data_IF_979569205069
#
_entry.id   IF_979569205069
#
_cell.length_a   1.000
_cell.length_b   1.000
_cell.length_c   1.000
_cell.angle_alpha   90.00
_cell.angle_beta   90.00
_cell.angle_gamma   90.00
#
_symmetry.space_group_name_H-M   'P 1'
#
loop_
_entity.id
_entity.type
_entity.pdbx_description
1 polymer ?
#
# COMPACT_ATOMS: atom_id res chain seq x y z
N UNK A 1 7.50 -8.83 0.45
CA UNK A 1 7.72 -7.41 0.56
C UNK A 1 8.86 -6.41 0.82
N UNK A 2 10.28 -6.77 1.10
CA UNK A 2 10.90 -6.57 0.92
C UNK A 2 11.85 -5.24 -0.20
N UNK A 3 11.33 -5.94 -1.48
CA UNK A 3 11.99 -5.49 -2.76
C UNK A 3 10.96 -4.71 -3.18
N UNK A 4 9.59 -5.00 -3.10
CA UNK A 4 8.40 -3.93 -3.02
C UNK A 4 9.05 -2.61 -2.55
N UNK A 5 9.08 -3.10 -1.45
CA UNK A 5 9.20 -1.74 -0.63
C UNK A 5 10.66 -1.00 -0.70
N UNK A 6 11.49 -1.38 -1.31
CA UNK A 6 12.72 -1.05 -1.57
C UNK A 6 12.26 0.00 -2.76
N UNK A 7 11.56 -0.75 -3.58
CA UNK A 7 11.69 0.26 -5.19
C UNK A 7 10.10 1.09 -5.15
N UNK A 8 9.53 0.88 -3.96
CA UNK A 8 8.24 2.25 -4.22
C UNK A 8 8.79 3.38 -3.10
N UNK A 9 9.39 3.17 -1.77
CA UNK A 9 9.97 4.03 -0.98
C UNK A 9 11.02 4.74 -1.92
N UNK A 10 11.84 4.00 -2.26
CA UNK A 10 13.10 4.53 -3.45
C UNK A 10 12.87 5.80 -4.35
N UNK A 11 11.56 5.35 -4.94
CA UNK A 11 10.95 6.21 -6.21
C UNK A 11 9.46 7.07 -6.04
N UNK A 12 8.99 7.02 -4.96
CA UNK A 12 7.94 8.27 -4.44
C UNK A 12 8.20 8.90 -4.37
N UNK A 13 9.40 9.84 -4.21
CA UNK A 13 10.38 10.85 -3.76
C UNK A 13 10.18 11.73 -5.49
N UNK A 14 10.30 10.91 -6.49
CA UNK A 14 10.35 10.99 -7.37
C UNK A 14 8.78 11.71 -8.27
N UNK A 15 7.83 10.85 -7.65
CA UNK A 15 6.24 10.59 -8.25
C UNK A 15 6.11 12.11 -7.86
N UNK A 16 6.17 12.11 -6.39
CA UNK A 16 5.59 13.53 -5.55
C UNK A 16 6.70 14.87 -6.26
N UNK A 17 7.62 15.07 -6.54
CA UNK A 17 8.49 16.13 -7.64
C UNK A 17 7.16 16.90 -8.67
N UNK A 18 6.36 15.64 -9.19
CA UNK A 18 6.21 16.46 -10.88
C UNK A 18 4.66 15.70 -11.13
N UNK A 19 4.11 14.86 -9.97
CA UNK A 19 2.64 14.32 -10.16
C UNK A 19 2.00 15.42 -10.71
N UNK A 20 0.97 14.64 -12.37
CA UNK A 20 -0.15 15.76 -12.13
C UNK A 20 -1.35 15.99 -11.22
N UNK A 21 -2.04 17.36 -11.71
CA UNK A 21 -3.23 17.26 -10.64
C UNK A 21 -4.59 15.85 -10.87
N UNK A 22 -4.80 15.63 -12.07
CA UNK A 22 -5.47 15.11 -12.57
C UNK A 22 -5.27 13.44 -12.02
N UNK A 23 -3.86 12.90 -11.76
CA UNK A 23 -3.44 11.39 -11.38
C UNK A 23 -3.34 11.48 -9.46
N UNK A 24 -3.59 12.97 -9.02
CA UNK A 24 -3.45 13.27 -7.92
C UNK A 24 -5.01 12.89 -7.16
N UNK A 25 -5.80 13.48 -8.34
CA UNK A 25 -7.50 13.09 -8.24
C UNK A 25 -7.76 11.40 -8.67
N UNK A 26 -7.08 10.72 -9.13
CA UNK A 26 -7.50 9.52 -9.40
C UNK A 26 -6.94 9.02 -7.90
N UNK A 27 -5.81 9.20 -7.43
CA UNK A 27 -5.44 8.51 -6.24
C UNK A 27 -6.38 8.95 -4.87
N UNK A 28 -6.87 9.85 -5.04
CA UNK A 28 -7.69 10.03 -4.12
C UNK A 28 -8.77 9.71 -4.20
N UNK A 29 -9.26 9.15 -5.36
CA UNK A 29 -10.68 8.50 -5.74
C UNK A 29 -10.45 7.05 -5.12
N UNK A 30 -9.50 5.98 -5.32
CA UNK A 30 -8.71 5.25 -4.90
C UNK A 30 -8.97 5.17 -3.73
N UNK A 31 -8.52 5.92 -2.89
CA UNK A 31 -8.76 6.37 -1.43
C UNK A 31 -9.89 6.14 -0.68
N UNK A 32 -10.99 7.10 -1.28
CA UNK A 32 -11.70 7.14 -1.21
C UNK A 32 -13.05 6.00 -1.31
N UNK A 33 -12.53 5.21 -2.31
CA UNK A 33 -13.55 3.75 -2.72
C UNK A 33 -12.78 3.15 -1.88
N UNK A 34 -11.40 2.87 -0.93
CA UNK A 34 -10.67 2.09 0.08
C UNK A 34 -11.73 2.44 1.39
N UNK A 35 -12.30 3.32 1.50
CA UNK A 35 -12.85 3.72 3.15
C UNK A 35 -14.43 3.43 3.03
N UNK A 36 -15.12 3.53 1.66
CA UNK A 36 -16.32 2.85 1.05
C UNK A 36 -16.29 0.85 1.23
N UNK A 37 -15.17 0.66 1.03
CA UNK A 37 -15.04 -1.00 1.04
C UNK A 37 -15.05 -0.91 2.60
N UNK A 38 -14.38 -0.62 3.50
CA UNK A 38 -14.45 -0.66 4.62
C UNK A 38 -15.66 -0.31 5.55
N UNK A 39 -16.03 0.55 4.93
CA UNK A 39 -17.31 1.49 5.95
C UNK A 39 -18.52 0.21 5.40
N UNK A 40 -18.55 -0.60 4.79
CA UNK A 40 -19.55 -1.52 4.45
C UNK A 40 -19.44 -3.09 5.19
N UNK A 41 -18.52 -2.40 5.87
CA UNK A 41 -18.51 -4.14 7.19
C UNK A 41 -17.01 -4.64 6.33
N UNK A 42 -16.27 -4.61 4.87
CA UNK A 42 -15.02 -4.84 4.58
C UNK A 42 -13.79 -4.54 5.21
N UNK A 43 -12.98 -5.18 4.17
CA UNK A 43 -11.51 -4.35 4.19
C UNK A 43 -11.26 -3.83 2.66
N UNK A 44 -9.90 -3.05 2.84
CA UNK A 44 -9.68 -2.68 1.69
C UNK A 44 -9.10 -3.71 0.57
N UNK A 45 -10.26 -4.06 -0.98
CA UNK A 45 -10.29 -5.35 -1.63
C UNK A 45 -8.63 -5.01 -2.26
N UNK A 46 -7.88 -6.26 -2.17
CA UNK A 46 -7.01 -6.20 -2.97
C UNK A 46 -6.44 -5.26 -4.27
N UNK A 47 -7.58 -5.84 -5.01
CA UNK A 47 -7.88 -4.83 -6.32
C UNK A 47 -7.92 -3.32 -6.37
N UNK A 48 -7.98 -2.70 -5.03
CA UNK A 48 -7.88 -1.44 -4.87
C UNK A 48 -6.92 -1.17 -4.48
N UNK A 49 -6.50 -1.95 -3.37
CA UNK A 49 -4.84 -1.82 -3.34
C UNK A 49 -3.88 -1.59 -4.38
N UNK A 50 -3.92 -2.81 -4.64
CA UNK A 50 -3.46 -3.25 -6.38
C UNK A 50 -3.26 -1.90 -7.47
N UNK A 51 -4.52 -1.07 -7.83
CA UNK A 51 -4.71 -0.06 -8.20
C UNK A 51 -4.33 1.27 -7.72
N UNK A 52 -4.70 1.36 -6.98
CA UNK A 52 -3.93 2.65 -6.30
C UNK A 52 -2.12 2.76 -6.24
N UNK A 53 -1.87 1.74 -5.77
CA UNK A 53 -0.03 1.67 -6.10
C UNK A 53 0.55 1.89 -7.80
N UNK A 54 -0.64 1.01 -8.98
CA UNK A 54 -0.37 1.41 -10.37
C UNK A 54 -0.63 2.67 -10.59
N UNK A 55 -1.59 3.50 -9.99
CA UNK A 55 -1.99 4.73 -10.23
C UNK A 55 -0.99 5.94 -9.74
N UNK A 56 0.35 5.54 -8.47
CA UNK A 56 0.85 6.33 -7.67
C UNK A 56 2.01 6.69 -8.78
N UNK A 57 2.76 5.40 -9.65
CA UNK A 57 3.84 5.58 -10.13
C UNK A 57 3.13 5.46 -11.63
N UNK A 58 2.18 5.56 -12.23
CA UNK A 58 2.03 5.75 -13.68
C UNK A 58 2.87 7.49 -14.29
N UNK A 59 2.63 7.94 -13.28
CA UNK A 59 3.23 9.70 -13.63
C UNK A 59 4.62 9.99 -14.17
N UNK A 60 5.19 8.64 -13.44
CA UNK A 60 6.57 8.14 -14.18
C UNK A 60 7.10 7.98 -15.69
N UNK A 61 6.02 7.64 -16.00
CA UNK A 61 6.23 7.04 -18.06
C UNK A 61 6.92 6.10 -17.34
N UNK A 62 7.14 5.28 -17.06
CA UNK A 62 7.64 4.05 -17.04
C UNK A 62 6.91 2.87 -16.68
N UNK A 63 7.23 2.18 -18.06
CA UNK A 63 6.12 1.27 -18.61
C UNK A 63 6.94 -0.65 -18.08
N UNK A 64 8.11 -0.35 -17.98
CA UNK A 64 8.63 -1.47 -16.97
C UNK A 64 8.75 -1.45 -15.50
N UNK A 65 8.10 -0.29 -15.01
CA UNK A 65 8.18 -0.26 -13.24
C UNK A 65 6.52 -0.71 -13.16
N UNK A 66 5.27 -0.54 -14.75
CA UNK A 66 4.19 -0.97 -14.00
C UNK A 66 4.24 -2.73 -13.83
N UNK A 67 4.94 -3.37 -15.37
CA UNK A 67 5.28 -4.71 -15.15
C UNK A 67 5.58 -5.44 -14.16
N UNK A 68 6.79 -4.45 -13.36
CA UNK A 68 7.40 -5.34 -12.38
C UNK A 68 6.00 -5.24 -10.82
N UNK A 69 5.53 -4.01 -10.73
CA UNK A 69 4.90 -3.85 -9.52
C UNK A 69 3.63 -5.51 -9.62
N UNK A 70 3.54 -5.05 -11.02
CA UNK A 70 2.04 -6.18 -11.32
C UNK A 70 3.04 -7.68 -11.25
N UNK A 71 4.35 -8.38 -11.52
CA UNK A 71 4.79 -9.09 -11.34
C UNK A 71 4.47 -9.88 -9.79
N UNK A 72 4.70 -8.84 -8.83
CA UNK A 72 4.78 -8.42 -7.43
C UNK A 72 3.51 -9.01 -7.13
N UNK A 73 2.70 -8.81 -7.44
CA UNK A 73 0.91 -8.71 -7.27
C UNK A 73 0.77 -9.78 -7.87
N UNK A 74 1.06 -10.32 -8.76
CA UNK A 74 1.03 -11.77 -9.27
C UNK A 74 1.97 -12.81 -8.15
N UNK A 75 2.90 -12.98 -7.68
CA UNK A 75 3.56 -13.64 -7.08
C UNK A 75 3.15 -13.54 -5.32
N UNK A 76 2.46 -12.16 -5.20
CA UNK A 76 2.10 -12.11 -3.59
C UNK A 76 0.66 -12.89 -3.65
N UNK A 77 -0.38 -12.68 -4.14
CA UNK A 77 -1.58 -13.54 -4.52
C UNK A 77 -1.53 -15.24 -4.66
N UNK A 78 -0.18 -15.80 -5.30
CA UNK A 78 0.15 -17.19 -5.21
C UNK A 78 0.65 -17.73 -3.54
N UNK A 79 1.42 -16.50 -3.26
CA UNK A 79 1.64 -16.95 -1.79
C UNK A 79 0.44 -16.60 -0.51
N UNK A 80 0.07 -14.90 -0.56
CA UNK A 80 -0.95 -15.03 -0.21
C UNK A 80 -2.09 -15.83 0.51
N UNK A 81 -2.99 -16.20 -0.81
CA UNK A 81 -3.89 -17.07 -0.64
C UNK A 81 -4.46 -18.23 0.71
N UNK A 82 -3.40 -18.41 1.36
CA UNK A 82 -3.28 -19.14 2.61
C UNK A 82 -3.16 -17.88 3.89
N UNK A 83 -3.19 -16.89 3.17
CA UNK A 83 -3.14 -16.22 4.96
C UNK A 83 -4.10 -15.19 5.29
N UNK A 84 -4.97 -16.11 6.29
CA UNK A 84 -6.13 -15.21 6.69
C UNK A 84 -5.74 -13.94 7.81
N UNK A 85 -5.78 -12.84 7.29
CA UNK A 85 -5.55 -11.59 7.40
C UNK A 85 -6.22 -10.26 9.02
N UNK A 86 -6.47 -11.35 9.17
CA UNK A 86 -7.63 -10.51 10.58
C UNK A 86 -7.25 -9.92 11.69
N UNK A 87 -5.80 -9.96 11.20
CA UNK A 87 -5.10 -9.06 12.45
C UNK A 87 -5.10 -7.19 12.03
N UNK A 88 -5.55 -6.92 11.20
CA UNK A 88 -5.58 -5.63 10.91
C UNK A 88 -6.65 -4.52 10.78
N UNK A 89 -6.81 -3.30 11.37
CA UNK A 89 -7.58 -2.67 11.58
C UNK A 89 -7.80 -1.95 9.77
N UNK A 90 -8.68 -2.31 8.95
CA UNK A 90 -9.21 -1.58 8.13
C UNK A 90 -9.15 -0.20 7.81
N UNK A 91 -9.11 0.66 9.20
CA UNK A 91 -9.36 1.91 9.12
C UNK A 91 -8.07 2.60 8.70
N UNK A 92 -7.22 1.64 9.68
CA UNK A 92 -5.78 2.09 9.63
C UNK A 92 -4.63 1.72 8.59
N UNK A 93 -5.37 0.94 7.65
CA UNK A 93 -5.18 0.57 6.29
C UNK A 93 -5.64 1.89 5.31
N UNK A 94 -6.48 2.64 5.43
CA UNK A 94 -7.01 3.77 4.61
C UNK A 94 -6.06 4.88 5.36
N UNK A 95 -6.09 4.93 6.46
CA UNK A 95 -5.40 6.25 6.80
C UNK A 95 -3.50 6.00 5.85
N UNK A 96 -3.44 5.21 6.24
CA UNK A 96 -1.66 5.17 5.47
C UNK A 96 -1.59 5.11 4.08
N UNK A 97 -2.90 5.33 3.35
CA UNK A 97 -2.91 4.94 2.00
C UNK A 97 -3.32 7.07 1.71
N UNK A 98 -3.95 7.32 3.07
CA UNK A 98 -4.56 8.71 2.66
C UNK A 98 -3.16 9.81 2.84
N UNK A 99 -2.56 9.64 4.12
CA UNK A 99 -1.16 9.99 4.60
C UNK A 99 0.24 10.21 3.15
N UNK A 100 0.17 8.86 2.80
CA UNK A 100 1.20 8.67 1.19
C UNK A 100 0.26 9.95 0.21
N UNK A 101 -1.14 10.08 -0.14
CA UNK A 101 -1.67 10.85 -0.96
C UNK A 101 -1.34 12.35 -0.80
N UNK A 102 -1.68 12.57 0.81
CA UNK A 102 -1.48 13.70 1.25
C UNK A 102 -0.07 14.62 1.34
N UNK A 103 1.22 13.40 1.72
CA UNK A 103 2.33 13.57 1.14
C UNK A 103 2.81 14.55 0.25
N UNK A 104 2.25 13.36 -0.68
CA UNK A 104 2.02 13.66 -2.41
C UNK A 104 1.88 15.13 -3.02
N UNK A 105 0.70 15.20 -2.08
CA UNK A 105 -0.22 16.33 -2.82
C UNK A 105 0.73 17.55 -2.32
N UNK A 106 1.63 17.58 -0.91
CA UNK A 106 1.57 18.66 -0.03
C UNK A 106 3.63 19.15 -1.37
N UNK A 107 3.89 18.01 -2.23
CA UNK A 107 5.28 17.85 -2.45
C UNK A 107 6.32 17.88 -1.95
N UNK A 108 5.75 17.12 -0.42
CA UNK A 108 6.92 17.19 0.27
C UNK A 108 7.61 15.39 -0.03
N UNK A 109 8.63 15.41 -0.48
CA UNK A 109 8.82 13.99 -0.88
C UNK A 109 9.61 13.22 0.38
N UNK A 110 9.88 13.58 1.49
CA UNK A 110 10.51 13.20 2.43
C UNK A 110 9.14 12.65 3.30
N UNK A 111 8.41 12.91 3.64
CA UNK A 111 6.96 12.81 4.47
C UNK A 111 6.52 11.75 3.40
N UNK A 112 6.83 11.77 1.78
CA UNK A 112 6.16 10.47 0.67
C UNK A 112 6.90 9.58 1.20
N UNK A 113 7.82 9.20 1.44
CA UNK A 113 9.10 8.29 1.49
C UNK A 113 8.71 7.45 3.17
N UNK A 114 8.70 8.50 4.23
CA UNK A 114 8.67 8.52 5.17
C UNK A 114 6.51 7.39 5.27
N UNK A 115 6.13 7.58 5.16
CA UNK A 115 4.75 7.30 4.74
C UNK A 115 4.45 5.98 4.25
N UNK A 116 5.52 5.55 2.68
CA UNK A 116 5.39 4.30 1.76
C UNK A 116 6.36 3.53 2.77
N UNK A 117 7.06 3.60 3.51
CA UNK A 117 7.97 3.09 4.74
C UNK A 117 6.66 2.48 5.12
N UNK A 118 6.06 3.40 6.56
CA UNK A 118 4.78 3.40 7.49
C UNK A 118 3.67 2.35 6.94
N UNK A 119 3.69 2.43 5.60
CA UNK A 119 2.35 1.66 5.10
C UNK A 119 3.34 0.07 5.24
N UNK A 120 4.10 -0.16 4.31
CA UNK A 120 4.93 -1.63 4.64
C UNK A 120 5.33 -1.92 5.98
N UNK A 121 5.82 -1.05 6.81
CA UNK A 121 5.51 -1.46 8.37
C UNK A 121 4.58 -2.21 8.68
N UNK A 122 3.50 -1.60 8.06
CA UNK A 122 1.68 -1.85 8.79
C UNK A 122 1.96 -3.49 7.58
N UNK A 123 2.22 -3.78 6.57
CA UNK A 123 2.30 -4.93 6.12
C UNK A 123 3.35 -5.90 6.78
N UNK A 124 4.35 -5.78 6.90
CA UNK A 124 5.18 -6.79 7.26
C UNK A 124 4.46 -7.46 9.09
N UNK A 125 4.11 -6.50 9.82
CA UNK A 125 2.86 -6.73 11.23
C UNK A 125 2.14 -7.73 10.63
N UNK A 126 1.36 -7.54 9.34
CA UNK A 126 0.40 -8.84 8.94
C UNK A 126 1.24 -10.22 8.48
N UNK A 127 2.41 -10.35 8.23
CA UNK A 127 3.10 -11.92 7.84
C UNK A 127 3.94 -12.14 8.90
N UNK A 128 4.11 -11.76 10.09
CA UNK A 128 4.99 -12.26 11.31
C UNK A 128 3.73 -13.06 11.78
N UNK A 129 4.21 -14.76 12.26
CA UNK A 129 3.26 -15.20 12.47
C UNK A 129 3.25 -14.73 14.28
N UNK A 130 2.21 -14.67 14.85
CA UNK A 130 1.70 -14.90 16.29
C UNK A 130 2.59 -15.76 16.94
N UNK A 131 3.52 -15.26 17.55
CA UNK A 131 4.33 -16.60 18.52
C UNK A 131 3.49 -16.17 19.84
N UNK A 132 2.23 -17.23 19.64
CA UNK A 132 1.52 -17.69 20.93
C UNK A 132 2.55 -18.65 21.06
N UNK A 133 3.00 -18.89 22.55
CA UNK A 133 3.74 -19.46 23.20
C UNK A 133 2.64 -20.52 23.84
N UNK A 134 2.79 -21.83 23.73
CA UNK A 134 1.82 -22.82 23.95
C UNK A 134 2.03 -22.56 25.80
N UNK A 135 0.80 -22.45 26.69
CA UNK A 135 1.05 -22.27 28.07
C UNK A 135 1.14 -23.98 28.77
N UNK A 136 2.68 -24.14 28.66
CA UNK A 136 2.72 -25.31 29.30
C UNK A 136 1.80 -26.14 30.40
N UNK A 137 1.11 -27.11 30.09
CA UNK A 137 0.26 -27.88 31.04
C UNK A 137 1.00 -28.10 32.28
N UNK A 138 0.17 -28.34 33.38
CA UNK A 138 0.61 -28.11 35.05
C UNK A 138 0.30 -29.89 34.81
#
# INVERSE_FOLDING_TARGET
MKVREALEAGLVGAVTAGIPDEDLGVLRGLVARMEDEVRDGGRVARGTDRAFHLALYASLDNHLLSEVLDAFWAAMDRVCDDVDDGHQDPLATCARHREIVEAVASADGERAVRAMRTHFDGIRTRLEPSLTVPASPR
#
